data_IF_381253133623
#
_entry.id   IF_381253133623
#
_cell.length_a   1.000
_cell.length_b   1.000
_cell.length_c   1.000
_cell.angle_alpha   90.00
_cell.angle_beta   90.00
_cell.angle_gamma   90.00
#
_symmetry.space_group_name_H-M   'P 1'
#
loop_
_entity.id
_entity.type
_entity.pdbx_description
1 polymer ?
#
# COMPACT_ATOMS: atom_id res chain seq x y z
N UNK A 1 -41.68 -28.03 16.94
CA UNK A 1 -40.28 -27.78 17.92
C UNK A 1 -39.07 -27.34 17.28
N UNK A 2 -38.70 -26.32 18.22
CA UNK A 2 -37.55 -25.94 18.47
C UNK A 2 -36.37 -26.69 18.37
N UNK A 3 -35.57 -26.77 17.15
CA UNK A 3 -34.30 -27.71 17.10
C UNK A 3 -33.60 -26.97 18.22
N UNK A 4 -32.93 -27.52 19.32
CA UNK A 4 -32.22 -27.28 20.19
C UNK A 4 -30.52 -26.79 19.73
N UNK A 5 -30.47 -25.98 19.44
CA UNK A 5 -29.33 -25.67 18.34
C UNK A 5 -27.75 -25.78 19.22
N UNK A 6 -26.57 -26.11 18.32
CA UNK A 6 -25.18 -26.86 19.25
C UNK A 6 -25.36 -25.90 20.34
N UNK A 7 -24.45 -26.48 20.89
CA UNK A 7 -24.06 -25.00 22.38
C UNK A 7 -23.07 -24.34 21.76
N UNK A 8 -22.75 -23.04 21.86
CA UNK A 8 -21.57 -22.30 21.87
C UNK A 8 -20.76 -22.42 22.69
N UNK A 9 -19.59 -22.90 21.74
CA UNK A 9 -18.37 -23.25 22.38
C UNK A 9 -17.30 -21.96 23.58
N UNK A 10 -17.64 -22.37 24.25
CA UNK A 10 -16.87 -21.10 25.40
C UNK A 10 -15.25 -21.63 25.40
N UNK A 11 -14.54 -20.43 25.40
CA UNK A 11 -12.86 -20.76 25.66
C UNK A 11 -12.61 -20.73 26.74
N UNK A 12 -11.63 -21.12 27.18
CA UNK A 12 -11.15 -21.24 28.90
C UNK A 12 -10.25 -19.94 28.46
N UNK A 13 -10.14 -19.20 29.71
CA UNK A 13 -9.09 -17.98 30.19
C UNK A 13 -6.94 -18.16 29.59
N UNK A 14 -6.76 -19.48 29.60
CA UNK A 14 -5.92 -20.30 29.18
C UNK A 14 -5.79 -20.71 27.88
N UNK A 15 -6.93 -20.66 26.98
CA UNK A 15 -6.60 -20.84 25.60
C UNK A 15 -6.40 -19.00 25.14
N UNK A 16 -7.46 -18.48 25.76
CA UNK A 16 -7.63 -16.88 24.70
C UNK A 16 -6.13 -16.68 25.13
N UNK A 17 -5.21 -17.10 26.14
CA UNK A 17 -4.10 -16.08 27.01
C UNK A 17 -2.87 -16.73 25.64
N UNK A 18 -3.03 -18.28 25.04
CA UNK A 18 -2.44 -18.69 24.36
C UNK A 18 -2.45 -18.32 22.48
N UNK A 19 -3.60 -18.14 21.98
CA UNK A 19 -4.07 -17.59 21.08
C UNK A 19 -3.53 -15.70 21.11
N UNK A 20 -3.74 -15.30 22.34
CA UNK A 20 -3.19 -13.92 22.17
C UNK A 20 -1.35 -13.91 22.48
N UNK A 21 -0.72 -15.17 22.34
CA UNK A 21 0.33 -15.76 22.86
C UNK A 21 1.18 -15.52 20.83
N UNK A 22 0.39 -16.09 20.67
CA UNK A 22 0.67 -17.16 19.36
C UNK A 22 0.62 -15.44 18.13
N UNK A 23 -0.56 -14.93 18.64
CA UNK A 23 -0.81 -13.67 18.04
C UNK A 23 0.21 -12.54 17.93
N UNK A 24 0.46 -12.38 19.06
CA UNK A 24 1.76 -11.52 19.29
C UNK A 24 2.88 -12.03 19.22
N UNK A 25 3.13 -13.64 18.74
CA UNK A 25 4.58 -13.75 17.79
C UNK A 25 3.87 -13.42 16.19
N UNK A 26 3.21 -13.51 16.08
CA UNK A 26 3.01 -12.55 14.16
C UNK A 26 2.38 -14.13 13.67
N UNK A 27 1.90 -15.50 14.45
CA UNK A 27 1.24 -16.52 13.54
C UNK A 27 0.26 -16.07 13.30
N UNK A 28 -0.05 -16.91 11.81
CA UNK A 28 -1.07 -16.91 10.82
C UNK A 28 -2.06 -17.59 11.91
N UNK A 29 -3.50 -17.53 11.49
CA UNK A 29 -4.22 -17.81 12.09
C UNK A 29 -4.37 -19.62 12.05
N UNK A 30 -4.31 -19.47 10.28
CA UNK A 30 -4.29 -21.39 10.72
C UNK A 30 -2.76 -22.13 11.41
N UNK A 31 -2.02 -21.58 11.82
CA UNK A 31 -1.26 -21.63 12.82
C UNK A 31 -1.27 -22.38 13.98
N UNK A 32 -2.51 -20.82 14.25
CA UNK A 32 -3.22 -20.78 15.84
C UNK A 32 -4.00 -22.13 15.97
N UNK A 33 -4.77 -22.30 14.98
CA UNK A 33 -5.69 -23.18 14.93
C UNK A 33 -5.41 -25.02 15.06
N UNK A 34 -3.98 -24.80 14.56
CA UNK A 34 -3.46 -26.30 13.96
C UNK A 34 -2.97 -26.56 15.68
N UNK A 35 -1.86 -25.36 15.81
CA UNK A 35 -1.65 -25.82 17.09
C UNK A 35 -2.32 -25.98 18.85
N UNK A 36 -3.49 -25.93 18.69
CA UNK A 36 -4.70 -25.36 19.78
C UNK A 36 -6.01 -26.46 19.37
N UNK A 37 -5.77 -27.12 18.59
CA UNK A 37 -6.70 -28.23 17.57
C UNK A 37 -8.24 -27.06 17.90
N UNK A 38 -8.14 -25.85 17.80
CA UNK A 38 -9.65 -25.03 17.15
C UNK A 38 -9.60 -24.85 15.76
N UNK A 39 -10.47 -25.66 14.92
CA UNK A 39 -11.15 -25.18 13.68
C UNK A 39 -10.84 -23.72 13.61
N UNK A 40 -10.12 -23.45 12.30
CA UNK A 40 -9.79 -22.08 11.61
C UNK A 40 -11.41 -21.19 11.45
N UNK A 41 -12.47 -21.80 10.99
CA UNK A 41 -13.57 -20.82 11.35
C UNK A 41 -14.59 -20.62 12.88
N UNK A 42 -13.89 -21.03 13.69
CA UNK A 42 -13.88 -20.90 15.30
C UNK A 42 -13.38 -19.94 15.55
N UNK A 43 -11.84 -20.23 15.15
CA UNK A 43 -11.03 -18.48 15.81
C UNK A 43 -10.97 -17.68 14.85
N UNK A 44 -11.63 -17.56 13.14
CA UNK A 44 -12.24 -16.29 12.62
C UNK A 44 -13.41 -15.67 13.24
N UNK A 45 -14.30 -16.48 13.70
CA UNK A 45 -15.93 -16.04 13.84
C UNK A 45 -15.29 -15.19 15.29
N UNK A 46 -14.83 -15.87 16.48
CA UNK A 46 -14.51 -15.22 17.53
C UNK A 46 -13.13 -14.83 18.36
N UNK A 47 -12.81 -14.62 17.34
CA UNK A 47 -11.23 -13.77 17.69
C UNK A 47 -10.61 -13.10 16.18
N UNK A 48 -10.95 -13.08 15.35
CA UNK A 48 -10.62 -12.07 14.37
C UNK A 48 -10.56 -10.69 14.74
N UNK A 49 -11.34 -10.02 15.11
CA UNK A 49 -10.59 -8.44 15.81
C UNK A 49 -9.43 -8.63 16.78
N UNK A 50 -9.55 -9.53 17.34
CA UNK A 50 -8.60 -9.68 18.32
C UNK A 50 -6.94 -9.80 17.99
N UNK A 51 -7.57 -10.87 16.97
CA UNK A 51 -5.86 -11.69 16.15
C UNK A 51 -5.97 -10.05 15.26
N UNK A 52 -6.17 -9.33 14.67
CA UNK A 52 -6.06 -8.39 13.96
C UNK A 52 -5.40 -7.39 15.17
N UNK A 53 -5.28 -6.69 15.94
CA UNK A 53 -5.38 -5.92 17.34
C UNK A 53 -4.18 -6.43 17.96
N UNK A 54 -3.90 -7.95 17.81
CA UNK A 54 -2.39 -8.37 18.69
C UNK A 54 -1.55 -8.53 17.46
N UNK A 55 -1.87 -8.78 16.52
CA UNK A 55 -0.57 -8.98 15.66
C UNK A 55 -0.08 -7.38 15.28
N UNK A 56 -1.36 -6.00 14.88
CA UNK A 56 -1.00 -4.87 14.99
C UNK A 56 0.06 -4.58 16.38
N UNK A 57 -0.46 -4.89 17.80
CA UNK A 57 0.55 -4.74 18.46
C UNK A 57 2.22 -5.26 18.31
N UNK A 58 2.32 -6.71 17.68
CA UNK A 58 3.68 -7.25 17.35
C UNK A 58 4.44 -6.14 16.55
N UNK A 59 3.33 -5.67 15.91
CA UNK A 59 4.24 -4.49 14.34
C UNK A 59 4.35 -3.72 14.85
N UNK A 60 3.97 -3.00 15.84
CA UNK A 60 4.46 -1.58 16.73
C UNK A 60 5.52 -2.00 17.56
N UNK A 61 5.60 -3.10 18.21
CA UNK A 61 6.79 -3.68 18.97
C UNK A 61 8.09 -3.90 17.93
N UNK A 62 7.76 -4.62 17.29
CA UNK A 62 8.51 -4.57 15.74
C UNK A 62 9.63 -3.68 15.30
N UNK A 63 8.62 -2.60 15.03
CA UNK A 63 8.83 -0.81 14.61
C UNK A 63 9.67 -0.38 15.89
N UNK A 64 9.82 -0.64 17.29
CA UNK A 64 9.97 -0.09 17.99
C UNK A 64 11.49 -0.40 18.61
N UNK A 65 11.84 -1.86 17.90
CA UNK A 65 12.97 -2.81 18.30
C UNK A 65 13.70 -2.75 16.69
N UNK A 66 13.51 -2.05 15.52
CA UNK A 66 13.82 -1.85 14.27
C UNK A 66 15.53 -0.75 15.01
N UNK A 67 14.96 0.14 15.76
CA UNK A 67 16.20 1.43 15.80
C UNK A 67 17.35 0.31 16.56
N UNK A 68 17.12 -0.54 17.28
CA UNK A 68 18.38 -1.84 18.02
C UNK A 68 18.76 -1.95 16.92
N UNK A 69 18.07 -3.17 16.37
CA UNK A 69 18.16 -3.99 15.01
C UNK A 69 19.24 -3.23 13.83
N UNK A 70 18.86 -2.16 13.56
CA UNK A 70 19.76 -1.71 12.82
C UNK A 70 20.92 -1.47 12.69
N UNK A 71 21.03 -1.06 14.03
CA UNK A 71 22.74 -1.10 14.49
C UNK A 71 23.68 -2.61 14.61
N UNK A 72 23.00 -3.34 14.74
CA UNK A 72 23.63 -4.91 15.30
C UNK A 72 23.40 -5.54 13.98
N UNK A 73 22.25 -5.82 13.18
CA UNK A 73 21.86 -6.63 12.01
C UNK A 73 20.84 -6.06 11.27
N UNK A 74 21.87 -4.73 10.52
CA UNK A 74 21.24 -3.91 8.89
C UNK A 74 19.76 -4.76 8.23
N UNK A 75 20.69 -5.82 7.74
CA UNK A 75 19.60 -6.95 6.71
C UNK A 75 18.65 -7.52 7.71
N UNK A 76 18.79 -8.11 8.72
CA UNK A 76 17.80 -8.58 9.43
C UNK A 76 16.79 -7.28 9.39
N UNK A 77 16.94 -5.65 9.74
CA UNK A 77 16.12 -4.85 10.29
C UNK A 77 15.41 -4.33 9.01
N UNK A 78 16.25 -4.67 7.67
CA UNK A 78 15.45 -4.07 6.21
C UNK A 78 14.35 -5.53 5.91
N UNK A 79 15.01 -6.76 6.34
CA UNK A 79 14.29 -8.25 5.66
C UNK A 79 12.60 -8.12 6.54
N UNK A 80 12.74 -7.52 8.00
CA UNK A 80 11.62 -7.83 8.89
C UNK A 80 10.86 -6.53 8.42
N UNK A 81 11.22 -5.24 8.15
CA UNK A 81 10.91 -3.84 7.53
C UNK A 81 10.02 -4.30 6.23
N UNK A 82 10.57 -4.29 4.95
CA UNK A 82 9.66 -4.96 4.49
C UNK A 82 8.62 -5.84 4.03
N UNK A 83 9.05 -7.47 4.39
CA UNK A 83 8.12 -8.66 4.58
C UNK A 83 7.44 -8.01 5.79
N UNK A 84 7.07 -7.50 6.93
CA UNK A 84 6.41 -7.79 8.10
C UNK A 84 5.41 -6.00 8.25
N UNK A 85 6.39 -5.24 7.94
CA UNK A 85 5.80 -3.85 8.33
C UNK A 85 5.46 -3.08 7.21
N UNK A 86 5.76 -3.85 6.02
CA UNK A 86 4.98 -2.96 4.61
C UNK A 86 5.75 -1.74 4.42
N UNK A 87 7.35 -1.76 4.70
CA UNK A 87 7.87 -0.61 4.25
C UNK A 87 8.38 -1.02 2.73
N UNK A 88 8.28 0.55 2.00
CA UNK A 88 8.26 0.15 0.87
C UNK A 88 9.76 1.08 0.59
N UNK A 89 10.64 0.86 -0.33
CA UNK A 89 12.19 1.32 -0.86
C UNK A 89 11.62 2.22 -1.88
N UNK A 90 11.71 3.50 -1.56
CA UNK A 90 11.37 4.67 -2.73
C UNK A 90 12.52 4.84 -3.47
N UNK A 91 12.62 4.31 -5.04
CA UNK A 91 13.38 4.61 -5.78
C UNK A 91 13.28 5.71 -6.07
N UNK A 92 14.26 6.29 -6.89
CA UNK A 92 14.12 7.80 -7.36
C UNK A 92 14.72 7.95 -8.73
N UNK A 93 14.26 7.22 -9.67
CA UNK A 93 14.94 7.17 -11.39
C UNK A 93 15.31 8.44 -11.84
N UNK A 94 16.51 8.85 -11.61
CA UNK A 94 17.09 9.95 -12.46
C UNK A 94 17.32 9.61 -13.94
N UNK A 95 16.12 9.33 -14.79
CA UNK A 95 16.00 9.31 -16.09
C UNK A 95 16.76 10.61 -16.51
N UNK A 96 18.01 10.72 -16.80
CA UNK A 96 18.55 11.67 -17.64
C UNK A 96 18.25 11.00 -18.69
N UNK A 97 16.65 11.56 -20.10
CA UNK A 97 16.12 11.69 -21.43
C UNK A 97 17.78 11.85 -22.01
N UNK A 98 18.02 11.08 -22.55
CA UNK A 98 19.41 11.94 -23.76
C UNK A 98 18.17 13.00 -24.56
N UNK A 99 18.58 14.51 -24.62
CA UNK A 99 18.24 15.00 -25.32
C UNK A 99 18.10 14.83 -26.70
N UNK A 100 17.02 14.04 -27.58
CA UNK A 100 17.59 13.33 -28.88
C UNK A 100 17.66 14.86 -29.76
N UNK A 101 19.03 15.40 -30.46
CA UNK A 101 19.31 15.96 -31.13
C UNK A 101 18.24 15.91 -32.23
N UNK A 102 17.55 16.52 -32.67
CA UNK A 102 16.86 16.79 -33.42
C UNK A 102 17.37 16.90 -34.90
N UNK A 103 17.23 16.37 -35.88
CA UNK A 103 17.59 16.31 -37.12
C UNK A 103 17.22 18.02 -37.54
N UNK A 104 18.12 18.85 -38.45
CA UNK A 104 17.46 19.44 -39.08
C UNK A 104 16.76 19.99 -39.36
N UNK A 105 16.11 19.19 -40.54
CA UNK A 105 14.88 18.84 -40.93
C UNK A 105 13.53 18.43 -39.99
N UNK A 106 13.73 18.07 -38.67
CA UNK A 106 12.39 18.31 -37.71
C UNK A 106 12.66 19.15 -37.15
N UNK A 107 13.77 20.14 -36.42
CA UNK A 107 14.23 21.61 -36.02
C UNK A 107 13.21 22.26 -37.14
N UNK A 108 13.23 22.36 -38.61
CA UNK A 108 12.11 23.27 -39.23
C UNK A 108 10.83 22.92 -39.39
N UNK A 109 10.73 21.69 -39.48
CA UNK A 109 9.07 21.12 -39.23
C UNK A 109 8.55 22.18 -38.04
N UNK A 110 9.04 21.63 -36.89
CA UNK A 110 8.87 22.28 -35.63
C UNK A 110 8.57 23.88 -35.59
N UNK A 111 9.77 24.38 -36.40
CA UNK A 111 9.22 26.16 -36.54
C UNK A 111 8.64 26.27 -37.20
N UNK A 112 8.22 25.66 -38.25
CA UNK A 112 7.03 26.09 -38.98
C UNK A 112 6.08 25.93 -38.73
N UNK A 113 5.61 24.31 -37.77
CA UNK A 113 4.19 24.36 -36.77
C UNK A 113 4.16 25.69 -36.36
N UNK A 114 5.37 25.66 -35.09
CA UNK A 114 4.99 27.01 -34.54
C UNK A 114 4.64 28.31 -34.80
N UNK A 115 5.37 28.23 -36.29
CA UNK A 115 4.99 29.81 -36.70
C UNK A 115 3.67 29.51 -37.56
N UNK A 116 3.20 28.71 -38.10
CA UNK A 116 1.80 28.16 -38.39
C UNK A 116 0.61 28.68 -37.39
N UNK A 117 0.89 28.10 -35.84
CA UNK A 117 -0.03 28.34 -35.22
C UNK A 117 -0.24 29.50 -34.44
N UNK A 118 1.12 30.33 -33.85
CA UNK A 118 1.02 31.47 -33.71
C UNK A 118 0.20 32.73 -34.77
N UNK A 119 0.20 31.92 -36.25
CA UNK A 119 -0.21 32.88 -37.20
C UNK A 119 -1.72 32.68 -36.71
N UNK A 120 -2.40 31.66 -36.80
CA UNK A 120 -3.76 30.98 -36.66
C UNK A 120 -4.40 31.64 -35.50
N UNK A 121 -3.53 31.35 -34.20
CA UNK A 121 -4.11 32.33 -33.08
C UNK A 121 -4.28 33.70 -33.05
N UNK A 122 -3.38 34.40 -33.96
CA UNK A 122 -3.18 36.34 -33.99
C UNK A 122 -4.46 36.26 -34.95
N UNK A 123 -5.25 35.35 -35.80
CA UNK A 123 -6.21 35.76 -36.47
C UNK A 123 -7.25 35.62 -35.84
N UNK A 124 -7.25 35.12 -34.72
CA UNK A 124 -8.49 34.15 -34.05
C UNK A 124 -8.48 35.70 -32.79
N UNK A 125 -7.82 36.30 -32.56
CA UNK A 125 -7.87 37.26 -31.30
C UNK A 125 -8.20 38.79 -32.18
N UNK A 126 -8.63 38.93 -33.54
CA UNK A 126 -9.01 40.20 -34.60
C UNK A 126 -10.33 41.01 -33.88
N UNK A 127 -10.66 42.08 -34.26
CA UNK A 127 -11.47 42.53 -33.30
C UNK A 127 -12.93 42.12 -34.27
N UNK A 128 -13.75 41.51 -33.05
CA UNK A 128 -15.45 41.99 -33.21
C UNK A 128 -15.83 42.82 -34.08
N UNK A 129 -16.28 42.87 -35.24
CA UNK A 129 -16.59 43.89 -36.06
C UNK A 129 -18.18 44.13 -35.02
N UNK A 130 -18.79 44.81 -34.87
CA UNK A 130 -19.80 45.57 -34.55
C UNK A 130 -21.02 45.18 -35.98
N UNK A 131 -22.07 44.26 -35.72
CA UNK A 131 -23.34 44.29 -36.46
C UNK A 131 -24.32 44.33 -35.14
N UNK A 132 -24.85 45.02 -34.85
CA UNK A 132 -25.65 45.34 -34.49
C UNK A 132 -26.67 47.15 -34.01
N UNK A 133 -27.02 47.54 -35.04
CA UNK A 133 -27.92 48.31 -35.24
C UNK A 133 -29.05 48.97 -36.16
N UNK A 134 -29.99 48.55 -36.80
CA UNK A 134 -31.03 48.76 -36.71
C UNK A 134 -31.98 47.83 -37.82
#
# INVERSE_FOLDING_TARGET
MAKAGRPKRVFSDEQVQEIKRMALLYCNTNTIAVALGIPYKTLERHFDKRLKTWRAEYRASLRDKQDNLSKTSADMCKFLGKNVLGQVEKQTLVTEQPVKEQTPDEQRASIAAATAFKREMARSDGPKRAQEAV
#
